data_IF_869157961564
#
_entry.id   IF_869157961564
#
_cell.length_a   1.000
_cell.length_b   1.000
_cell.length_c   1.000
_cell.angle_alpha   90.00
_cell.angle_beta   90.00
_cell.angle_gamma   90.00
#
_symmetry.space_group_name_H-M   'P 1'
#
loop_
_entity.id
_entity.type
_entity.pdbx_description
1 polymer ?
#
# COMPACT_ATOMS: atom_id res chain seq x y z
N UNK A 1 -11.85 1.68 10.68
CA UNK A 1 -12.25 2.30 9.56
C UNK A 1 -10.83 1.59 8.46
N UNK A 2 -10.75 1.68 7.31
CA UNK A 2 -10.16 1.00 6.39
C UNK A 2 -9.30 1.69 5.55
N UNK A 3 -9.17 3.06 6.26
CA UNK A 3 -8.31 4.41 5.65
C UNK A 3 -6.59 4.00 5.94
N UNK A 4 -5.84 3.93 5.11
CA UNK A 4 -4.27 3.82 4.59
C UNK A 4 -3.79 4.68 5.59
N UNK A 5 -4.46 6.08 5.84
CA UNK A 5 -4.20 6.81 6.86
C UNK A 5 -4.13 7.09 7.86
N UNK A 6 -5.77 5.98 8.55
CA UNK A 6 -5.17 6.29 9.99
C UNK A 6 -4.80 5.28 10.89
N UNK A 7 -4.28 3.94 9.75
CA UNK A 7 -3.47 2.83 10.58
C UNK A 7 -1.91 3.36 10.51
N UNK A 8 -1.55 2.92 11.58
CA UNK A 8 -0.44 3.16 12.87
C UNK A 8 -0.16 2.12 14.09
N UNK A 9 0.84 2.40 14.74
CA UNK A 9 1.39 1.97 15.64
C UNK A 9 1.73 2.83 16.85
N UNK A 10 1.87 2.92 17.81
CA UNK A 10 3.33 3.22 19.03
C UNK A 10 3.26 2.19 19.58
N UNK A 11 5.19 2.57 20.22
CA UNK A 11 4.85 1.84 21.62
C UNK A 11 4.91 2.65 22.98
N UNK A 12 3.86 2.46 23.23
CA UNK A 12 3.98 3.39 24.91
C UNK A 12 5.47 3.14 25.42
N UNK A 13 6.00 5.01 26.23
CA UNK A 13 6.98 4.89 27.20
C UNK A 13 6.78 4.00 28.57
N UNK A 14 7.77 2.67 28.33
CA UNK A 14 7.48 1.56 29.73
C UNK A 14 6.97 0.47 29.06
N UNK A 15 6.52 0.20 28.14
CA UNK A 15 5.77 -0.75 27.69
C UNK A 15 6.40 -1.24 26.31
N UNK A 16 6.86 -3.43 26.44
CA UNK A 16 7.15 -3.82 25.30
C UNK A 16 6.28 -4.11 24.08
N UNK A 17 5.23 -3.95 24.45
CA UNK A 17 4.12 -4.16 23.37
C UNK A 17 3.60 -3.07 23.09
N UNK A 18 3.40 -2.91 21.73
CA UNK A 18 3.23 -2.10 20.45
C UNK A 18 1.29 -1.81 20.71
N UNK A 19 1.33 -0.81 20.60
CA UNK A 19 -0.70 -0.16 20.55
C UNK A 19 -0.94 -0.22 18.88
N UNK A 20 -1.59 -0.80 18.82
CA UNK A 20 -2.39 -0.43 17.21
C UNK A 20 -3.36 0.17 17.12
N UNK A 21 -3.26 1.08 15.91
CA UNK A 21 -4.98 1.75 15.91
C UNK A 21 -5.43 1.54 14.26
N UNK A 22 -6.27 1.68 13.46
CA UNK A 22 -6.39 1.35 12.27
C UNK A 22 -7.21 -0.62 11.75
N UNK A 23 -6.78 -0.04 10.50
CA UNK A 23 -7.02 -1.27 10.07
C UNK A 23 -5.43 -2.65 10.70
N UNK A 24 -6.36 -3.66 11.22
CA UNK A 24 -5.40 -4.68 11.67
C UNK A 24 -4.24 -5.27 10.63
N UNK A 25 -4.75 -6.00 9.54
CA UNK A 25 -3.65 -6.00 7.94
C UNK A 25 -3.15 -4.52 8.09
N UNK A 26 -2.98 -3.29 7.66
CA UNK A 26 -2.55 -2.65 7.53
C UNK A 26 -1.87 -2.25 8.38
N UNK A 27 -1.92 -2.03 9.76
CA UNK A 27 -0.95 -1.84 11.05
C UNK A 27 0.29 -3.20 11.27
N UNK A 28 -0.05 -4.46 10.86
CA UNK A 28 0.62 -5.57 10.75
C UNK A 28 1.77 -5.08 9.54
N UNK A 29 1.15 -4.63 8.15
CA UNK A 29 2.52 -4.36 6.94
C UNK A 29 3.08 -3.24 7.78
N UNK A 30 2.64 -2.18 8.35
CA UNK A 30 3.39 -1.43 8.80
C UNK A 30 4.68 -1.53 9.94
N UNK A 31 4.29 -2.38 10.80
CA UNK A 31 5.10 -2.86 11.76
C UNK A 31 5.82 -3.54 11.35
N UNK A 32 5.87 -4.43 10.16
CA UNK A 32 6.60 -5.06 9.50
C UNK A 32 7.73 -4.50 8.54
N UNK A 33 7.52 -3.16 8.37
CA UNK A 33 8.33 -2.29 7.59
C UNK A 33 9.34 -1.09 8.97
N UNK A 34 8.71 -0.91 9.91
CA UNK A 34 10.01 -0.69 11.16
C UNK A 34 10.25 -1.96 11.46
N UNK A 35 9.80 -3.21 11.59
CA UNK A 35 10.97 -4.41 11.69
C UNK A 35 12.27 -4.57 10.46
N UNK A 36 12.00 -3.93 9.44
CA UNK A 36 13.04 -3.77 8.28
C UNK A 36 13.79 -2.24 8.67
N UNK A 37 13.83 -1.66 9.17
CA UNK A 37 14.86 -0.56 9.63
C UNK A 37 13.75 0.50 9.04
N UNK A 38 12.87 0.30 8.37
CA UNK A 38 11.99 1.77 7.58
C UNK A 38 11.16 2.46 8.59
N UNK A 39 11.72 3.64 8.64
CA UNK A 39 10.70 4.64 9.22
C UNK A 39 9.34 4.90 8.45
N UNK A 40 8.45 4.14 8.29
CA UNK A 40 7.48 4.61 7.64
C UNK A 40 6.82 5.72 7.68
N UNK A 41 6.91 6.77 8.82
CA UNK A 41 6.25 7.54 9.06
C UNK A 41 6.96 8.98 8.56
N UNK A 42 8.37 8.61 8.22
CA UNK A 42 9.01 9.69 7.67
C UNK A 42 8.47 9.55 5.69
N UNK A 43 8.74 8.37 5.83
CA UNK A 43 7.73 7.72 4.40
C UNK A 43 6.39 8.58 4.09
N UNK A 44 5.86 9.01 4.40
CA UNK A 44 4.34 9.55 4.83
C UNK A 44 4.59 10.96 4.96
N UNK A 45 5.69 11.59 5.47
CA UNK A 45 5.80 13.01 5.65
C UNK A 45 6.32 13.43 4.22
N UNK A 46 6.94 12.91 3.79
CA UNK A 46 8.01 13.07 2.40
C UNK A 46 7.34 12.35 1.31
N UNK A 47 5.99 12.04 1.51
CA UNK A 47 5.72 11.22 -0.02
C UNK A 47 4.61 12.55 -0.10
N UNK A 48 4.41 12.83 -1.76
CA UNK A 48 3.42 14.03 -2.38
C UNK A 48 2.23 13.41 -2.24
N UNK A 49 0.94 14.19 -2.36
CA UNK A 49 -0.21 14.20 -2.31
C UNK A 49 -0.59 13.07 -1.24
N UNK A 50 0.50 12.81 0.32
CA UNK A 50 0.55 11.63 1.42
C UNK A 50 0.54 12.60 2.47
N UNK A 51 1.26 13.56 2.64
CA UNK A 51 1.94 14.50 3.61
C UNK A 51 1.22 15.17 4.06
N UNK A 52 0.78 15.87 5.24
CA UNK A 52 -0.26 16.51 5.75
C UNK A 52 -0.72 18.02 4.38
N UNK A 53 0.47 17.94 4.22
CA UNK A 53 1.08 19.47 3.19
C UNK A 53 0.46 19.81 2.01
N UNK A 54 0.61 17.90 1.38
CA UNK A 54 0.75 17.88 -0.07
C UNK A 54 -1.07 17.17 -0.51
N UNK A 55 -1.55 17.01 0.73
CA UNK A 55 -2.65 15.92 0.56
C UNK A 55 -3.83 16.06 -0.18
N UNK A 56 -4.47 17.40 -0.33
CA UNK A 56 -4.58 17.55 -1.33
C UNK A 56 -4.65 17.58 -2.93
N UNK A 57 -3.27 17.23 -3.36
CA UNK A 57 -2.94 16.84 -4.14
C UNK A 57 -3.34 15.48 -4.85
N UNK A 58 -3.55 14.46 -3.63
CA UNK A 58 -3.76 13.08 -3.73
C UNK A 58 -4.91 12.58 -3.65
N UNK A 59 -5.33 11.46 -4.38
CA UNK A 59 -6.50 11.00 -4.25
C UNK A 59 -6.82 10.02 -4.05
N UNK A 60 -7.21 9.22 -2.92
CA UNK A 60 -7.68 8.17 -2.07
C UNK A 60 -8.75 7.43 -2.92
N UNK A 61 -8.72 6.27 -2.96
CA UNK A 61 -10.24 5.59 -2.92
C UNK A 61 -10.16 4.50 -1.95
N UNK A 62 -10.99 4.64 -1.11
CA UNK A 62 -11.26 3.41 -0.29
C UNK A 62 -11.32 2.60 -0.66
N UNK A 63 -11.52 1.71 0.87
CA UNK A 63 -11.91 -0.21 0.50
C UNK A 63 -13.29 0.14 0.12
N UNK A 64 -13.74 -0.89 -0.80
CA UNK A 64 -15.56 -1.44 -1.11
C UNK A 64 -15.05 -3.02 -1.27
N UNK A 65 -16.14 -3.50 -0.61
CA UNK A 65 -16.87 -5.20 -0.84
C UNK A 65 -17.11 -5.05 -2.02
N UNK A 66 -17.39 -3.93 -3.27
CA UNK A 66 -17.69 -4.75 -4.28
C UNK A 66 -16.06 -4.36 -5.52
N UNK A 67 -15.57 -3.64 -5.05
CA UNK A 67 -14.54 -3.44 -5.19
C UNK A 67 -13.19 -4.72 -5.10
N UNK A 68 -13.42 -5.51 -3.69
CA UNK A 68 -11.98 -5.70 -2.55
C UNK A 68 -10.48 -5.23 -2.56
N UNK A 69 -10.68 -4.12 -3.59
CA UNK A 69 -9.24 -3.38 -3.06
C UNK A 69 -9.55 -1.74 -2.84
N UNK A 70 -8.31 -1.54 -2.45
CA UNK A 70 -8.60 0.13 -2.30
C UNK A 70 -6.57 0.65 -3.04
N UNK A 71 -7.15 1.83 -3.04
CA UNK A 71 -5.95 2.52 -3.97
C UNK A 71 -5.47 3.94 -3.94
N UNK A 72 -4.34 4.29 -3.81
CA UNK A 72 -3.66 5.69 -3.64
C UNK A 72 -3.25 6.57 -5.05
N UNK A 73 -3.61 7.66 -5.40
CA UNK A 73 -3.12 7.87 -6.23
C UNK A 73 -2.18 8.70 -5.73
N UNK A 74 -0.56 8.71 -6.11
CA UNK A 74 0.43 9.79 -5.51
C UNK A 74 0.65 10.49 -6.83
N UNK A 75 0.94 11.97 -6.58
CA UNK A 75 1.55 13.07 -7.97
C UNK A 75 2.58 12.52 -8.33
N UNK A 76 2.84 12.68 -9.69
CA UNK A 76 4.35 12.60 -9.98
C UNK A 76 4.57 14.19 -10.28
N UNK A 77 6.15 14.22 -10.18
CA UNK A 77 6.88 15.25 -10.83
C UNK A 77 6.59 15.46 -12.92
N UNK A 78 6.04 16.16 -13.17
CA UNK A 78 5.96 16.31 -14.71
C UNK A 78 4.47 16.44 -15.19
N UNK A 79 3.47 15.68 -13.65
CA UNK A 79 2.36 15.76 -14.32
C UNK A 79 1.67 14.27 -14.23
N UNK A 80 0.69 14.08 -14.22
CA UNK A 80 -0.26 12.92 -14.20
C UNK A 80 0.15 12.32 -12.10
N UNK A 81 -0.18 10.37 -12.24
CA UNK A 81 -0.30 9.67 -11.37
C UNK A 81 0.18 8.74 -11.44
N UNK A 82 0.58 8.49 -10.16
CA UNK A 82 1.29 6.62 -10.14
C UNK A 82 0.31 6.40 -8.97
N UNK A 83 -0.47 5.31 -9.34
CA UNK A 83 -1.44 4.24 -8.75
C UNK A 83 -0.77 3.49 -8.12
N UNK A 84 -0.86 3.13 -6.54
CA UNK A 84 -0.86 1.93 -5.18
C UNK A 84 -2.22 1.20 -5.16
N UNK A 85 -1.87 0.19 -4.98
CA UNK A 85 -3.04 -0.67 -5.06
C UNK A 85 -3.22 -1.75 -4.19
N UNK A 86 -3.65 -1.92 -2.99
CA UNK A 86 -3.85 -3.39 -2.62
C UNK A 86 -5.11 -3.99 -2.61
N UNK A 87 -5.46 -5.68 -2.29
CA UNK A 87 -6.61 -6.04 -2.58
C UNK A 87 -6.26 -7.09 -2.46
N UNK A 88 -7.81 -7.90 -2.58
CA UNK A 88 -7.69 -9.57 -2.51
C UNK A 88 -7.02 -9.94 -3.96
N UNK A 89 -6.01 -11.20 -3.87
CA UNK A 89 -4.76 -11.17 -4.74
C UNK A 89 -5.80 -11.56 -6.31
N UNK A 90 -6.42 -12.41 -6.30
CA UNK A 90 -7.29 -12.31 -7.65
C UNK A 90 -7.95 -10.94 -8.02
N UNK A 91 -7.58 -10.17 -7.15
CA UNK A 91 -8.63 -8.70 -7.78
C UNK A 91 -6.91 -7.94 -8.11
N UNK A 92 -6.21 -7.98 -7.55
CA UNK A 92 -4.74 -7.43 -8.24
C UNK A 92 -4.60 -8.15 -9.41
N UNK A 93 -4.36 -9.65 -9.22
CA UNK A 93 -3.29 -10.04 -10.33
C UNK A 93 -3.99 -9.60 -11.57
N UNK A 94 -6.11 -10.29 -11.52
CA UNK A 94 -6.33 -9.79 -12.89
C UNK A 94 -6.08 -8.67 -13.60
N UNK A 95 -5.22 -7.51 -13.12
CA UNK A 95 -5.18 -6.63 -13.55
C UNK A 95 -3.74 -6.38 -13.72
N UNK A 96 -3.00 -7.30 -13.53
CA UNK A 96 -1.42 -6.78 -13.49
C UNK A 96 -1.03 -7.56 -15.18
N UNK A 97 -0.30 -6.82 -15.50
CA UNK A 97 -0.13 -7.06 -16.89
C UNK A 97 1.96 -7.08 -16.98
N UNK A 98 2.47 -6.82 -16.38
CA UNK A 98 3.78 -7.20 -15.89
C UNK A 98 4.33 -7.61 -14.70
N UNK A 99 5.49 -8.45 -14.32
CA UNK A 99 5.81 -8.36 -12.93
C UNK A 99 7.23 -8.02 -12.98
N UNK A 100 8.01 -7.69 -11.66
CA UNK A 100 9.20 -7.20 -11.45
C UNK A 100 10.07 -8.40 -10.53
N UNK A 101 11.15 -9.14 -10.87
CA UNK A 101 11.69 -10.41 -10.66
C UNK A 101 13.23 -9.90 -10.58
N UNK A 102 13.67 -9.99 -9.26
CA UNK A 102 14.94 -9.48 -9.58
C UNK A 102 15.55 -7.97 -10.43
N UNK A 103 14.56 -7.37 -10.00
CA UNK A 103 15.13 -5.51 -10.64
C UNK A 103 14.44 -5.90 -12.49
N UNK A 104 14.25 -7.23 -13.15
CA UNK A 104 14.07 -6.75 -14.42
C UNK A 104 12.48 -7.02 -14.16
N UNK A 105 11.95 -6.47 -15.29
CA UNK A 105 10.66 -6.11 -15.43
C UNK A 105 10.24 -6.93 -16.75
N UNK A 106 9.20 -8.56 -16.14
CA UNK A 106 8.49 -9.71 -17.33
C UNK A 106 6.67 -9.59 -17.53
N UNK A 107 6.87 -9.42 -18.56
CA UNK A 107 5.62 -9.90 -19.29
C UNK A 107 4.86 -11.19 -18.69
N UNK A 108 3.36 -10.60 -18.20
CA UNK A 108 2.97 -11.87 -17.37
C UNK A 108 1.60 -12.36 -18.71
N UNK A 109 1.74 -13.72 -19.14
CA UNK A 109 0.47 -14.39 -19.96
C UNK A 109 -0.55 -14.46 -19.06
N UNK A 110 -1.73 -13.85 -20.20
CA UNK A 110 -2.87 -13.55 -19.56
C UNK A 110 -4.10 -15.24 -19.78
N UNK A 111 -3.26 -15.90 -20.26
CA UNK A 111 -4.13 -16.94 -20.29
C UNK A 111 -4.00 -18.07 -20.30
N UNK A 112 -3.28 -18.57 -19.14
CA UNK A 112 -3.34 -19.56 -18.29
C UNK A 112 -3.26 -19.73 -16.78
N UNK A 113 -3.35 -21.16 -16.25
CA UNK A 113 -3.63 -21.21 -14.70
C UNK A 113 -2.57 -20.33 -14.09
N UNK A 114 -1.63 -19.78 -14.43
CA UNK A 114 -0.18 -19.23 -13.80
C UNK A 114 -0.80 -18.26 -13.02
N UNK A 115 -1.70 -17.36 -12.97
CA UNK A 115 -2.02 -16.89 -12.33
C UNK A 115 -2.09 -17.22 -10.71
N UNK A 116 -2.77 -18.51 -10.21
CA UNK A 116 -3.14 -19.03 -9.76
C UNK A 116 -2.09 -19.73 -8.45
N UNK A 117 -0.49 -19.25 -9.77
CA UNK A 117 1.12 -20.37 -9.06
C UNK A 117 1.55 -18.69 -8.52
N UNK A 118 0.83 -17.59 -8.87
CA UNK A 118 1.48 -16.21 -8.24
C UNK A 118 1.02 -16.19 -6.47
N UNK A 119 0.33 -16.90 -6.30
CA UNK A 119 -0.40 -16.91 -5.01
C UNK A 119 0.23 -17.72 -3.77
#
# INVERSE_FOLDING_TARGET
VCTMDESGFSIPAGSDKPTFQGNPTECALLKFADELGIDYNAVRRSTPGRSAESRSDGRSRAFSSARKMMSWAVPKPGGGYRVYAKGASEIILGRVVKTLSDGQMQEVDVHSDDKAQLV
#
